data_IF_106684859031
#
_entry.id   IF_106684859031
#
_cell.length_a   1.000
_cell.length_b   1.000
_cell.length_c   1.000
_cell.angle_alpha   90.00
_cell.angle_beta   90.00
_cell.angle_gamma   90.00
#
_symmetry.space_group_name_H-M   'P 1'
#
loop_
_entity.id
_entity.type
_entity.pdbx_description
1 polymer ?
#
# COMPACT_ATOMS: atom_id res chain seq x y z
N UNK A 1 -16.39 -3.76 23.43
CA UNK A 1 -15.09 -4.28 23.20
C UNK A 1 -14.13 -3.55 23.40
N UNK A 2 -13.00 -4.45 23.87
CA UNK A 2 -11.85 -2.90 23.53
C UNK A 2 -11.37 -2.55 22.49
N UNK A 3 -11.02 -1.45 22.35
CA UNK A 3 -10.52 -0.92 20.99
C UNK A 3 -9.84 -1.08 20.25
N UNK A 4 -9.55 -1.48 18.67
CA UNK A 4 -8.88 -2.40 17.82
C UNK A 4 -7.25 -1.17 18.17
N UNK A 5 -6.14 -1.97 17.88
CA UNK A 5 -5.12 -0.82 18.34
C UNK A 5 -4.28 -1.41 17.37
N UNK A 6 -3.75 -0.71 15.80
CA UNK A 6 -2.80 -0.33 15.31
C UNK A 6 -1.64 0.51 15.29
N UNK A 7 -0.75 -0.24 15.03
CA UNK A 7 0.76 0.48 15.05
C UNK A 7 0.71 0.27 13.57
N UNK A 8 1.78 1.39 13.10
CA UNK A 8 1.91 1.94 11.65
C UNK A 8 3.31 2.43 11.39
N UNK A 9 4.30 1.67 11.25
CA UNK A 9 5.30 2.45 11.11
C UNK A 9 5.66 2.91 9.03
N UNK A 10 5.88 4.52 9.27
CA UNK A 10 6.21 4.96 8.36
C UNK A 10 7.37 5.32 7.95
N UNK A 11 7.62 4.76 7.06
CA UNK A 11 9.17 5.12 6.03
C UNK A 11 9.09 5.93 5.28
N UNK A 12 9.75 7.27 4.88
CA UNK A 12 9.88 7.73 3.89
C UNK A 12 11.31 8.49 3.26
N UNK A 13 11.11 7.18 2.08
CA UNK A 13 12.39 7.34 1.42
C UNK A 13 12.71 8.74 0.84
N UNK A 14 12.13 9.77 0.83
CA UNK A 14 12.58 10.74 0.18
C UNK A 14 13.67 12.01 1.25
N UNK A 15 12.78 11.91 2.59
CA UNK A 15 13.15 12.57 3.87
C UNK A 15 14.65 11.88 4.04
N UNK A 16 14.74 10.77 4.33
CA UNK A 16 15.74 9.42 4.04
C UNK A 16 16.96 9.56 3.16
N UNK A 17 16.48 9.84 2.16
CA UNK A 17 18.20 10.68 0.74
C UNK A 17 18.14 11.67 1.14
N UNK A 18 17.55 12.69 1.24
CA UNK A 18 17.60 14.26 1.47
C UNK A 18 18.57 13.93 2.66
N UNK A 19 18.53 13.20 4.19
CA UNK A 19 19.14 13.56 5.47
C UNK A 19 20.59 12.80 4.90
N UNK A 20 21.05 12.01 3.96
CA UNK A 20 22.05 11.37 3.38
C UNK A 20 22.70 12.23 2.39
N UNK A 21 22.27 12.89 1.76
CA UNK A 21 22.59 13.82 0.57
C UNK A 21 23.51 15.39 1.48
N UNK A 22 22.59 15.85 2.76
CA UNK A 22 23.15 16.73 3.81
C UNK A 22 24.26 16.10 4.18
N UNK A 23 24.28 14.69 4.67
CA UNK A 23 25.12 14.40 5.66
C UNK A 23 26.28 14.14 4.45
N UNK A 24 26.52 13.86 3.46
CA UNK A 24 27.37 14.04 2.35
C UNK A 24 28.50 14.85 1.90
N UNK A 25 27.49 16.16 1.98
CA UNK A 25 27.51 17.59 1.43
C UNK A 25 27.95 18.68 2.56
N UNK A 26 28.08 17.90 4.08
CA UNK A 26 28.65 18.84 4.84
C UNK A 26 30.17 19.20 4.91
N UNK A 27 30.89 18.16 3.42
CA UNK A 27 32.19 18.80 2.91
C UNK A 27 32.41 19.62 2.37
N UNK A 28 31.66 20.00 1.72
CA UNK A 28 31.92 20.86 0.50
C UNK A 28 30.93 22.02 0.44
N UNK A 29 31.54 23.16 0.89
CA UNK A 29 31.08 24.35 0.97
C UNK A 29 29.35 24.94 0.86
N UNK A 30 28.99 26.63 0.90
CA UNK A 30 27.93 26.94 1.63
C UNK A 30 26.45 27.17 0.76
N UNK A 31 25.47 27.64 1.90
CA UNK A 31 24.01 27.09 1.74
C UNK A 31 23.87 28.12 0.41
N UNK A 32 23.36 27.26 -0.55
CA UNK A 32 22.17 28.13 -1.67
C UNK A 32 21.11 27.52 -1.55
N UNK A 33 20.19 27.91 -1.06
CA UNK A 33 18.77 27.93 -0.37
C UNK A 33 17.91 28.35 -2.01
N UNK A 34 17.85 26.69 -2.83
CA UNK A 34 16.64 26.66 -3.83
C UNK A 34 16.04 25.40 -4.22
N UNK A 35 14.91 25.09 -3.95
CA UNK A 35 14.14 24.00 -4.55
C UNK A 35 13.66 22.77 -3.79
N UNK A 36 13.08 22.61 -2.50
CA UNK A 36 11.85 21.89 -1.75
C UNK A 36 11.71 20.86 -2.15
N UNK A 37 12.63 19.71 -1.65
CA UNK A 37 11.11 18.81 -1.75
C UNK A 37 10.52 18.59 -0.32
N UNK A 38 8.81 18.98 -0.93
CA UNK A 38 8.15 18.36 0.43
C UNK A 38 7.97 16.96 0.72
N UNK A 39 7.90 16.73 2.06
CA UNK A 39 7.26 15.79 2.38
C UNK A 39 6.89 15.93 3.76
N UNK A 40 5.63 15.41 4.38
CA UNK A 40 4.97 14.48 3.47
C UNK A 40 3.21 15.14 3.43
N UNK A 41 2.30 14.97 2.22
CA UNK A 41 1.61 15.17 2.19
C UNK A 41 0.06 14.91 2.99
N UNK A 42 0.66 13.52 3.96
CA UNK A 42 -0.21 13.01 5.10
C UNK A 42 0.70 12.89 6.35
N UNK A 43 0.36 13.39 7.79
CA UNK A 43 0.88 13.11 8.86
C UNK A 43 0.81 11.45 9.29
N UNK A 44 1.58 11.19 10.22
CA UNK A 44 1.50 9.90 10.62
C UNK A 44 0.13 9.66 11.18
N UNK A 45 -0.12 10.45 12.07
CA UNK A 45 -1.47 9.89 13.33
C UNK A 45 -3.01 9.97 12.03
N UNK A 46 -2.75 10.46 10.70
CA UNK A 46 -3.72 10.77 9.88
C UNK A 46 -3.59 8.97 9.17
N UNK A 47 -2.10 8.37 8.59
CA UNK A 47 -2.14 6.85 8.28
C UNK A 47 -2.50 6.03 9.56
N UNK A 48 -2.53 6.43 10.89
CA UNK A 48 -2.90 5.21 11.78
C UNK A 48 -4.07 5.54 11.72
N UNK A 49 -5.62 6.83 11.95
CA UNK A 49 -6.41 6.70 11.68
C UNK A 49 -7.42 6.22 10.94
N UNK A 50 -6.43 6.40 9.83
CA UNK A 50 -7.23 5.98 8.53
C UNK A 50 -7.27 4.11 8.18
N UNK A 51 -6.33 3.60 9.10
CA UNK A 51 -5.83 2.34 9.50
C UNK A 51 -6.42 1.54 10.54
N UNK A 52 -6.63 2.61 11.56
CA UNK A 52 -7.72 1.96 12.31
C UNK A 52 -9.30 1.99 12.13
N UNK A 53 -9.40 2.67 11.40
CA UNK A 53 -11.16 2.83 11.20
C UNK A 53 -11.06 2.01 9.82
N UNK A 54 -10.51 1.38 9.17
CA UNK A 54 -10.37 0.37 8.01
C UNK A 54 -10.54 -0.93 8.81
N UNK A 55 -9.62 -1.28 9.18
CA UNK A 55 -10.06 -2.08 10.93
C UNK A 55 -11.29 -2.57 11.29
N UNK A 56 -11.60 -1.29 11.79
CA UNK A 56 -12.74 -0.92 12.39
C UNK A 56 -14.15 -1.73 11.95
N UNK A 57 -14.05 -0.99 10.41
CA UNK A 57 -14.83 -1.66 9.29
C UNK A 57 -14.87 -2.84 8.65
N UNK A 58 -13.88 -3.89 8.68
CA UNK A 58 -13.49 -5.25 8.51
C UNK A 58 -14.07 -5.81 9.92
N UNK A 59 -13.87 -5.68 11.02
CA UNK A 59 -13.71 -6.00 12.64
C UNK A 59 -14.20 -7.19 12.43
N UNK A 60 -16.16 -7.59 12.01
CA UNK A 60 -16.94 -9.06 12.03
C UNK A 60 -15.95 -10.06 11.66
N UNK A 61 -14.76 -9.49 10.70
CA UNK A 61 -14.39 -10.76 10.10
C UNK A 61 -13.15 -11.44 10.37
N UNK A 62 -11.94 -9.92 10.63
CA UNK A 62 -11.18 -10.48 11.56
C UNK A 62 -10.95 -11.40 13.22
N UNK A 63 -9.62 -11.71 13.16
CA UNK A 63 -9.55 -12.84 14.52
C UNK A 63 -9.92 -12.38 15.20
N UNK A 64 -10.00 -12.31 16.45
CA UNK A 64 -10.44 -12.34 17.97
C UNK A 64 -8.74 -11.49 18.91
N UNK A 65 -7.99 -11.24 17.77
CA UNK A 65 -6.42 -10.42 17.55
C UNK A 65 -7.25 -8.65 17.85
N UNK A 66 -6.61 -8.42 18.86
CA UNK A 66 -6.88 -7.25 19.18
C UNK A 66 -5.56 -5.51 19.03
N UNK A 67 -5.01 -5.75 18.23
CA UNK A 67 -3.80 -4.88 17.72
C UNK A 67 -3.21 -5.68 16.64
N UNK A 68 -3.00 -4.83 15.82
CA UNK A 68 -2.45 -4.94 14.33
C UNK A 68 -0.98 -3.97 14.15
N UNK A 69 -0.26 -4.69 13.88
CA UNK A 69 0.70 -3.92 13.06
C UNK A 69 1.29 -4.05 11.33
N UNK A 70 1.67 -3.03 10.78
CA UNK A 70 1.86 -2.64 9.45
C UNK A 70 2.99 -1.42 9.21
N UNK A 71 3.57 -1.89 8.36
CA UNK A 71 4.61 -1.41 7.78
C UNK A 71 4.62 -0.12 6.48
N UNK A 72 4.13 1.09 6.24
CA UNK A 72 3.98 1.88 4.94
C UNK A 72 5.23 2.52 4.52
N UNK A 73 5.87 2.38 3.52
CA UNK A 73 6.74 3.10 2.61
C UNK A 73 6.62 3.67 1.66
N UNK A 74 6.93 5.06 2.22
CA UNK A 74 6.51 5.74 0.75
C UNK A 74 7.74 6.57 -0.25
N UNK A 75 7.46 6.19 -1.48
CA UNK A 75 8.92 6.17 -2.61
C UNK A 75 8.77 6.57 -3.53
N UNK A 76 9.67 6.65 -4.55
CA UNK A 76 10.08 7.24 -6.22
C UNK A 76 9.57 5.46 -6.76
N UNK A 77 9.66 5.86 -8.34
CA UNK A 77 9.54 4.79 -9.12
C UNK A 77 10.82 3.76 -9.37
N UNK A 78 11.85 4.45 -9.16
CA UNK A 78 12.83 3.80 -9.10
C UNK A 78 13.28 2.51 -7.76
N UNK A 79 12.87 3.23 -7.11
CA UNK A 79 12.79 2.26 -6.12
C UNK A 79 11.92 1.48 -6.14
N UNK A 80 10.33 1.60 -6.55
CA UNK A 80 9.24 0.85 -6.07
C UNK A 80 10.14 -0.43 -7.28
N UNK A 81 10.51 0.19 -8.58
CA UNK A 81 10.71 -0.74 -9.72
C UNK A 81 11.70 -2.19 -9.03
N UNK A 82 13.18 -1.25 -8.63
CA UNK A 82 13.74 -2.27 -8.10
C UNK A 82 13.11 -3.06 -7.40
N UNK A 83 12.86 -3.18 -5.94
CA UNK A 83 11.97 -3.81 -5.50
C UNK A 83 10.52 -4.84 -6.14
N UNK A 84 10.26 -4.47 -7.26
CA UNK A 84 9.07 -5.12 -8.02
C UNK A 84 10.05 -6.02 -9.25
N UNK A 85 11.25 -5.44 -9.34
CA UNK A 85 12.58 -6.83 -9.92
C UNK A 85 12.85 -7.82 -8.77
N UNK A 86 13.07 -7.43 -7.87
CA UNK A 86 13.66 -8.50 -6.30
C UNK A 86 12.40 -9.24 -6.40
N UNK A 87 11.11 -9.05 -5.83
CA UNK A 87 10.29 -9.82 -5.42
C UNK A 87 9.31 -10.31 -6.17
N UNK A 88 8.61 -9.59 -7.58
CA UNK A 88 7.99 -10.28 -8.36
C UNK A 88 8.89 -10.33 -9.73
N UNK A 89 9.81 -10.11 -10.14
CA UNK A 89 10.76 -10.22 -10.53
C UNK A 89 9.87 -10.03 -12.28
N UNK A 90 10.13 -8.65 -12.08
CA UNK A 90 9.13 -7.70 -13.52
C UNK A 90 9.94 -6.60 -13.11
N UNK A 91 10.95 -6.39 -14.20
CA UNK A 91 11.63 -4.71 -14.04
C UNK A 91 10.59 -3.60 -14.83
N UNK A 92 9.73 -3.51 -13.94
CA UNK A 92 8.89 -1.96 -14.33
C UNK A 92 8.05 -1.70 -13.09
N UNK A 93 8.25 -0.08 -13.24
CA UNK A 93 7.40 0.32 -11.77
C UNK A 93 5.86 0.10 -11.75
N UNK A 94 5.68 0.48 -10.51
CA UNK A 94 4.44 -0.30 -9.82
C UNK A 94 3.95 0.83 -9.37
N UNK A 95 2.53 1.13 -9.16
CA UNK A 95 2.19 1.98 -8.09
C UNK A 95 1.89 1.42 -6.69
N UNK A 96 1.49 0.27 -6.48
CA UNK A 96 1.51 -0.03 -5.32
C UNK A 96 2.54 -1.77 -4.89
N UNK A 97 2.95 -2.26 -3.69
CA UNK A 97 2.63 -3.53 -3.38
C UNK A 97 2.87 -3.76 -2.14
N UNK A 98 1.90 -4.76 -2.38
CA UNK A 98 1.62 -5.39 -0.65
C UNK A 98 2.75 -6.92 -0.49
N UNK A 99 3.08 -6.59 0.73
CA UNK A 99 4.11 -8.17 1.15
C UNK A 99 3.11 -8.41 2.38
N UNK A 100 2.07 -9.62 1.77
CA UNK A 100 1.56 -9.84 3.02
C UNK A 100 2.37 -11.00 3.76
N UNK A 101 2.28 -10.26 5.20
CA UNK A 101 2.83 -11.52 6.87
C UNK A 101 2.47 -12.93 6.35
N UNK A 102 3.18 -13.91 5.95
CA UNK A 102 2.77 -15.14 6.47
C UNK A 102 2.94 -15.51 7.70
N UNK A 103 1.88 -16.35 7.86
CA UNK A 103 1.39 -16.46 9.16
C UNK A 103 2.48 -17.69 9.55
N UNK A 104 3.43 -17.30 10.39
CA UNK A 104 4.11 -17.80 10.97
C UNK A 104 3.67 -18.62 11.88
N UNK A 105 3.54 -20.08 12.04
CA UNK A 105 2.94 -20.76 13.16
C UNK A 105 3.42 -20.53 14.54
N UNK A 106 3.21 -19.53 15.07
CA UNK A 106 4.04 -19.12 16.12
C UNK A 106 3.23 -20.56 17.23
N UNK A 107 4.77 -20.87 17.71
CA UNK A 107 5.03 -21.97 18.46
C UNK A 107 4.35 -21.68 20.14
N UNK A 108 3.71 -20.29 20.39
CA UNK A 108 2.81 -19.69 21.56
C UNK A 108 1.90 -20.60 21.49
N UNK A 109 1.54 -21.11 23.13
CA UNK A 109 -0.58 -21.14 23.17
C UNK A 109 -0.67 -19.91 22.40
N UNK A 110 -2.29 -20.23 22.21
CA UNK A 110 -2.78 -19.22 21.38
C UNK A 110 -3.31 -18.36 22.21
N UNK A 111 -3.30 -18.67 23.76
CA UNK A 111 -3.71 -17.14 24.28
C UNK A 111 -2.73 -16.29 24.61
N UNK A 112 -1.76 -16.75 24.20
CA UNK A 112 -0.11 -15.87 24.20
C UNK A 112 -0.40 -14.49 23.25
N UNK A 113 -0.78 -15.26 22.05
CA UNK A 113 -0.59 -14.99 20.41
C UNK A 113 -1.98 -13.56 20.73
N UNK A 114 -3.18 -13.99 21.20
CA UNK A 114 -4.30 -12.49 21.47
C UNK A 114 -3.36 -11.67 22.01
N UNK A 115 -2.69 -11.76 22.98
CA UNK A 115 -1.92 -10.27 23.62
C UNK A 115 -0.69 -9.68 23.01
N UNK A 116 -0.67 -10.41 21.83
CA UNK A 116 1.00 -9.90 20.75
C UNK A 116 0.26 -9.15 19.72
N UNK A 117 0.77 -7.88 19.05
CA UNK A 117 0.26 -7.53 17.54
C UNK A 117 0.21 -8.63 16.67
N UNK A 118 -0.67 -9.03 15.54
CA UNK A 118 -0.54 -9.50 14.62
C UNK A 118 -0.05 -8.28 13.41
N UNK A 119 1.40 -8.82 13.00
CA UNK A 119 2.11 -8.01 11.95
C UNK A 119 1.56 -8.33 10.47
N UNK A 120 0.82 -7.31 9.68
CA UNK A 120 -0.10 -7.76 8.60
C UNK A 120 0.88 -7.83 7.04
N UNK A 121 1.92 -7.28 7.60
CA UNK A 121 2.77 -6.85 6.30
C UNK A 121 3.23 -5.80 5.63
N UNK A 122 3.65 -5.52 4.78
CA UNK A 122 4.37 -4.47 4.17
C UNK A 122 3.49 -3.57 3.43
N UNK A 123 3.57 -2.18 2.80
CA UNK A 123 2.67 -1.76 1.98
C UNK A 123 3.68 -0.63 1.43
N UNK A 124 4.34 -0.37 0.61
CA UNK A 124 5.21 0.05 -0.68
C UNK A 124 4.52 0.96 -1.37
N UNK A 125 4.52 2.18 -1.55
CA UNK A 125 3.41 2.96 -2.71
C UNK A 125 4.05 3.59 -3.29
N UNK A 126 5.03 4.22 -4.44
CA UNK A 126 5.34 5.09 -4.99
C UNK A 126 4.33 6.57 -5.13
N UNK A 127 4.94 7.41 -4.69
CA UNK A 127 4.41 9.21 -4.85
C UNK A 127 4.88 9.42 -6.19
N UNK A 128 5.50 9.30 -6.89
CA UNK A 128 5.43 9.65 -7.81
C UNK A 128 4.21 9.43 -9.16
N UNK A 129 4.34 7.79 -9.22
CA UNK A 129 3.15 7.17 -10.02
C UNK A 129 1.73 8.05 -9.26
N UNK A 130 1.80 7.84 -8.06
CA UNK A 130 0.32 8.39 -7.65
C UNK A 130 0.15 9.74 -7.68
N UNK A 131 1.26 10.48 -7.85
CA UNK A 131 0.82 12.35 -8.22
C UNK A 131 0.29 12.33 -9.85
N UNK A 132 0.75 11.19 -10.28
CA UNK A 132 0.55 11.26 -12.20
C UNK A 132 -0.68 10.75 -12.42
N UNK A 133 -1.19 9.37 -11.65
CA UNK A 133 -3.21 8.67 -11.49
C UNK A 133 -3.57 10.44 -10.45
N UNK A 134 -3.52 10.54 -9.69
CA UNK A 134 -4.25 11.74 -9.01
C UNK A 134 -4.56 12.37 -9.97
N UNK A 135 -3.37 13.15 -11.12
CA UNK A 135 -3.71 14.17 -12.06
C UNK A 135 -4.59 13.71 -13.18
N UNK A 136 -4.27 12.51 -13.58
CA UNK A 136 -5.21 11.95 -14.50
C UNK A 136 -6.90 11.59 -14.21
N UNK A 137 -6.99 11.23 -13.14
CA UNK A 137 -8.33 11.14 -12.40
C UNK A 137 -8.87 12.39 -12.14
N UNK A 138 -8.16 13.28 -11.84
CA UNK A 138 -9.00 14.97 -11.63
C UNK A 138 -8.97 14.96 -10.20
N UNK A 139 -8.15 14.10 -8.99
CA UNK A 139 -7.90 13.88 -7.59
C UNK A 139 -6.95 14.83 -6.90
N UNK A 140 -7.05 14.75 -5.76
CA UNK A 140 -5.82 15.20 -5.04
C UNK A 140 -5.24 14.15 -4.61
N UNK A 141 -3.66 14.25 -4.54
CA UNK A 141 -2.63 13.26 -4.44
C UNK A 141 -2.93 12.36 -2.94
N UNK A 142 -3.96 13.30 -1.98
CA UNK A 142 -4.09 12.51 -0.61
C UNK A 142 -5.51 11.51 -1.05
N UNK A 143 -6.40 11.99 -1.89
CA UNK A 143 -7.11 10.39 -1.97
C UNK A 143 -6.36 9.56 -3.02
N UNK A 144 -5.81 9.68 -3.82
CA UNK A 144 -4.86 8.46 -4.66
C UNK A 144 -3.91 7.86 -3.59
N UNK A 145 -3.04 8.12 -2.50
CA UNK A 145 -2.63 7.65 -1.56
C UNK A 145 -3.42 6.37 -0.63
N UNK A 146 -4.95 7.29 -0.32
CA UNK A 146 -5.77 6.37 0.17
C UNK A 146 -6.42 5.48 -0.49
N UNK A 147 -6.30 5.82 -1.79
CA UNK A 147 -6.91 4.50 -2.09
C UNK A 147 -5.96 3.57 -2.41
N UNK A 148 -4.55 3.74 -3.01
CA UNK A 148 -3.69 2.28 -3.07
C UNK A 148 -3.43 2.12 -1.48
N UNK A 149 -3.43 2.80 -0.58
CA UNK A 149 -2.79 2.49 0.93
C UNK A 149 -4.55 1.22 0.96
N UNK A 150 -5.49 1.62 1.07
CA UNK A 150 -6.34 0.64 1.12
C UNK A 150 -6.60 -0.64 0.48
N UNK A 151 -6.32 -0.49 -0.49
CA UNK A 151 -6.16 -1.31 -2.22
C UNK A 151 -4.90 -2.16 -1.59
N UNK A 152 -3.88 -1.98 -1.07
CA UNK A 152 -2.83 -2.54 -0.02
C UNK A 152 -2.89 -3.36 0.69
N UNK A 153 -4.09 -2.63 1.55
CA UNK A 153 -4.58 -3.15 2.88
C UNK A 153 -5.72 -4.57 2.87
N UNK A 154 -6.42 -4.28 1.44
CA UNK A 154 -6.97 -5.49 1.43
C UNK A 154 -6.41 -6.83 0.71
N UNK A 155 -5.14 -6.74 0.03
CA UNK A 155 -4.67 -7.38 -0.13
C UNK A 155 -3.53 -7.99 0.86
N UNK A 156 -3.12 -7.49 1.86
CA UNK A 156 -2.82 -8.14 3.00
C UNK A 156 -3.43 -9.05 3.79
N UNK A 157 -4.95 -8.58 3.58
CA UNK A 157 -5.90 -9.20 4.69
C UNK A 157 -6.24 -10.33 3.78
N UNK A 158 -5.75 -10.67 2.72
CA UNK A 158 -6.20 -11.69 1.19
C UNK A 158 -7.26 -12.03 0.98
N UNK A 159 -7.61 -10.69 0.45
CA UNK A 159 -8.93 -10.24 -0.51
C UNK A 159 -7.66 -9.98 -1.90
N UNK A 160 -7.96 -11.14 -2.65
CA UNK A 160 -7.69 -11.23 -3.96
C UNK A 160 -8.84 -11.62 -5.41
N UNK A 161 -7.96 -11.19 -6.43
CA UNK A 161 -9.18 -10.63 -7.45
C UNK A 161 -8.72 -11.53 -8.53
N UNK A 162 -8.82 -12.30 -8.58
CA UNK A 162 -8.72 -13.38 -9.92
C UNK A 162 -9.44 -13.41 -11.10
N UNK A 163 -10.29 -12.64 -10.89
CA UNK A 163 -11.31 -12.43 -11.81
C UNK A 163 -12.01 -11.35 -12.01
N UNK A 164 -13.13 -11.09 -12.76
CA UNK A 164 -14.24 -9.98 -12.59
C UNK A 164 -15.23 -9.45 -11.62
N UNK A 165 -15.50 -10.41 -11.22
CA UNK A 165 -16.22 -10.79 -10.01
C UNK A 165 -15.40 -9.72 -8.54
N UNK A 166 -14.71 -10.69 -8.41
CA UNK A 166 -14.08 -10.58 -6.98
C UNK A 166 -13.24 -9.44 -6.99
N UNK A 167 -12.94 -8.88 -8.49
CA UNK A 167 -12.02 -7.35 -8.59
C UNK A 167 -13.34 -6.08 -8.16
N UNK A 168 -13.97 -6.85 -8.62
CA UNK A 168 -15.67 -5.58 -8.64
C UNK A 168 -16.06 -5.79 -6.73
N UNK A 169 -16.00 -7.19 -6.15
CA UNK A 169 -16.67 -6.98 -4.51
C UNK A 169 -15.39 -6.26 -3.71
N UNK A 170 -13.95 -6.71 -4.63
CA UNK A 170 -12.61 -5.73 -3.62
C UNK A 170 -13.03 -4.37 -3.99
N UNK A 171 -13.14 -3.62 -5.14
CA UNK A 171 -13.06 -2.24 -5.20
C UNK A 171 -14.65 -1.94 -4.47
N UNK A 172 -15.85 -2.29 -4.40
CA UNK A 172 -17.10 -1.81 -3.46
C UNK A 172 -16.13 -2.06 -2.02
N UNK A 173 -15.57 -2.80 -1.72
CA UNK A 173 -15.36 -3.15 -0.03
C UNK A 173 -14.17 -2.04 0.15
N UNK A 174 -13.09 -1.83 -0.99
CA UNK A 174 -12.44 -0.43 -1.20
C UNK A 174 -12.75 0.58 -0.89
N UNK A 175 -14.25 1.31 -1.52
CA UNK A 175 -14.80 2.24 -1.41
C UNK A 175 -15.21 2.50 -0.54
N UNK A 176 -15.84 1.38 0.38
CA UNK A 176 -16.36 1.66 1.96
C UNK A 176 -15.51 1.60 2.75
N UNK A 177 -14.39 1.37 2.29
CA UNK A 177 -13.40 1.62 3.41
C UNK A 177 -13.10 3.56 3.41
N UNK A 178 -12.90 3.74 2.24
CA UNK A 178 -12.99 5.24 1.58
C UNK A 178 -13.37 6.10 2.42
N UNK A 179 -15.16 5.63 2.37
CA UNK A 179 -16.17 6.02 2.91
C UNK A 179 -15.98 6.81 4.48
N UNK A 180 -15.34 5.19 5.16
CA UNK A 180 -15.36 5.47 6.54
C UNK A 180 -14.00 7.02 7.11
N UNK A 181 -13.28 7.21 6.05
CA UNK A 181 -12.28 8.45 6.42
C UNK A 181 -12.60 9.53 5.81
N UNK A 182 -13.92 10.07 4.74
CA UNK A 182 -14.21 10.92 4.81
C UNK A 182 -13.62 11.46 3.45
N UNK A 183 -12.85 10.43 2.69
CA UNK A 183 -12.34 10.92 1.11
C UNK A 183 -13.43 9.66 -0.17
N UNK A 184 -13.47 10.27 -0.61
CA UNK A 184 -14.26 9.78 -1.85
C UNK A 184 -13.97 9.89 -3.18
N UNK A 185 -13.38 9.03 -3.75
CA UNK A 185 -12.45 9.33 -5.22
C UNK A 185 -13.55 8.89 -6.39
N UNK A 186 -13.97 9.92 -7.01
CA UNK A 186 -15.19 10.25 -8.36
C UNK A 186 -16.82 9.52 -7.96
N UNK A 187 -17.02 9.25 -9.08
CA UNK A 187 -18.00 8.64 -9.00
C UNK A 187 -18.31 7.52 -8.62
N UNK A 188 -19.41 6.82 -7.93
CA UNK A 188 -19.69 5.38 -7.68
C UNK A 188 -18.99 4.36 -8.36
N UNK A 189 -18.13 3.53 -7.95
CA UNK A 189 -17.54 2.77 -8.64
C UNK A 189 -17.97 1.30 -9.20
N UNK A 190 -17.94 0.87 -10.44
CA UNK A 190 -18.23 0.56 -11.54
C UNK A 190 -17.90 -0.21 -12.61
N UNK A 191 -17.71 -0.90 -13.46
CA UNK A 191 -16.99 -1.37 -14.69
C UNK A 191 -16.59 -0.15 -15.50
N UNK A 192 -17.19 0.84 -15.05
CA UNK A 192 -16.80 1.66 -15.99
C UNK A 192 -15.89 2.84 -15.44
N UNK A 193 -15.35 2.48 -14.04
CA UNK A 193 -14.65 3.60 -13.74
C UNK A 193 -13.09 3.33 -14.20
N UNK A 194 -12.59 4.50 -14.13
CA UNK A 194 -10.84 4.50 -14.19
C UNK A 194 -10.34 3.45 -13.61
N UNK A 195 -10.58 3.59 -12.27
CA UNK A 195 -9.44 2.40 -11.51
C UNK A 195 -10.27 1.11 -11.65
N UNK A 196 -11.12 0.93 -12.23
CA UNK A 196 -11.54 -0.67 -12.96
C UNK A 196 -10.36 -0.86 -13.74
N UNK A 197 -10.22 0.06 -14.81
CA UNK A 197 -9.54 0.02 -16.18
C UNK A 197 -8.13 -0.12 -15.73
N UNK A 198 -7.57 0.10 -14.34
CA UNK A 198 -6.50 0.63 -14.42
C UNK A 198 -5.69 -0.66 -13.80
N UNK A 199 -6.31 -0.70 -12.44
CA UNK A 199 -6.03 -2.31 -11.83
C UNK A 199 -6.18 -3.91 -12.60
N UNK A 200 -7.30 -3.49 -13.23
CA UNK A 200 -7.54 -4.68 -14.66
C UNK A 200 -6.34 -4.98 -15.61
N UNK A 201 -5.63 -3.85 -15.75
CA UNK A 201 -4.21 -4.28 -16.75
C UNK A 201 -3.26 -4.30 -16.00
N UNK A 202 -2.65 -3.59 -14.86
CA UNK A 202 -1.79 -3.53 -14.17
C UNK A 202 -1.38 -5.44 -13.77
N UNK A 203 -2.77 -5.91 -13.05
CA UNK A 203 -2.54 -7.17 -13.04
C UNK A 203 -2.43 -8.41 -14.31
N UNK A 204 -2.62 -8.36 -15.36
CA UNK A 204 -2.88 -8.46 -16.80
C UNK A 204 -1.28 -8.52 -16.95
N UNK A 205 -0.66 -7.22 -17.12
CA UNK A 205 1.33 -6.87 -17.00
C UNK A 205 2.06 -7.94 -16.07
N UNK A 206 1.08 -8.64 -14.88
CA UNK A 206 1.95 -9.09 -13.95
C UNK A 206 1.58 -10.77 -14.39
N UNK A 207 0.20 -11.29 -14.72
CA UNK A 207 0.35 -12.78 -15.02
C UNK A 207 1.02 -13.09 -16.20
N UNK A 208 1.82 -12.20 -17.07
CA UNK A 208 2.23 -12.39 -17.82
C UNK A 208 3.85 -13.49 -17.96
N UNK A 209 4.41 -13.19 -16.41
CA UNK A 209 5.80 -13.90 -16.24
C UNK A 209 5.29 -15.12 -15.83
N UNK A 210 4.40 -15.49 -14.83
CA UNK A 210 4.00 -16.76 -14.20
C UNK A 210 3.65 -17.83 -15.11
N UNK A 211 3.58 -17.26 -16.51
CA UNK A 211 3.06 -17.82 -17.72
C UNK A 211 4.18 -18.99 -18.58
N UNK A 212 5.46 -18.76 -18.23
CA UNK A 212 6.85 -19.08 -18.31
C UNK A 212 6.87 -20.50 -18.03
N UNK A 213 6.03 -21.61 -18.01
CA UNK A 213 6.12 -23.18 -18.00
C UNK A 213 7.05 -23.57 -18.95
N UNK A 214 8.25 -23.79 -18.28
CA UNK A 214 9.36 -25.35 -19.06
C UNK A 214 8.08 -26.01 -19.53
N UNK A 215 7.72 -25.93 -21.19
CA UNK A 215 8.30 -27.13 -21.92
C UNK A 215 9.69 -27.52 -22.32
N UNK A 216 9.89 -28.45 -21.30
CA UNK A 216 10.95 -29.06 -21.60
C UNK A 216 10.21 -30.64 -22.60
N UNK A 217 10.18 -29.98 -24.26
CA UNK A 217 10.27 -31.24 -24.85
C UNK A 217 11.31 -32.45 -24.49
N UNK A 218 11.03 -33.48 -24.75
CA UNK A 218 11.71 -34.52 -24.60
C UNK A 218 11.45 -35.69 -25.75
#
# INVERSE_FOLDING_TARGET
MPPIQVEVIVQNYFAEQAAEQEATEREAAEPDTSAGIQSPAIELATWESWFERWLEALDPKLSPIQAYELSLRLTDDAEIQSLNAQYRQTDQPTDVLAFAALEVESALPAAAQLEMPLYLGDIVISVETAQVQAAQHGHELRQELAWLAAHALLHLLGWDHPDKASLLEMLQQQQALLETIGETVGETIGCSSSYYQDDYQDEKQNDKTDGASLSIHS
#
